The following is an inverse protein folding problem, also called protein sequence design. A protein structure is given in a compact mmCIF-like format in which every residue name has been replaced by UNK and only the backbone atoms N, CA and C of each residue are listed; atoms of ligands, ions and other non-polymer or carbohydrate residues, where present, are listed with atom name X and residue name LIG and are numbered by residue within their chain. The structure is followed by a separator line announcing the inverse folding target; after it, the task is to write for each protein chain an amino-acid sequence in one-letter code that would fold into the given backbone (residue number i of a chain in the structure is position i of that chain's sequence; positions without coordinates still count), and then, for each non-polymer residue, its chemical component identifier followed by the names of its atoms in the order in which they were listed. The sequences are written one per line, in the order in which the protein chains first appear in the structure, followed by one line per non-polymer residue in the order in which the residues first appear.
data_IF_749321042341
#
_entry.id   IF_749321042341
#
_cell.length_a   1.000
_cell.length_b   1.000
_cell.length_c   1.000
_cell.angle_alpha   90.00
_cell.angle_beta   90.00
_cell.angle_gamma   90.00
#
_symmetry.space_group_name_H-M   'P 1'
#
loop_
_entity.id
_entity.type
_entity.pdbx_description
1 polymer ?
#
# COMPACT_ATOMS: atom_id res chain seq x y z
N UNK A 1 -20.99 -3.97 -50.51
CA UNK A 1 -21.24 -3.17 -50.26
C UNK A 1 -21.48 -3.40 -48.70
N UNK A 2 -20.50 -4.06 -47.75
CA UNK A 2 -20.26 -4.50 -46.53
C UNK A 2 -20.84 -2.90 -45.64
N UNK A 3 -22.07 -2.97 -44.83
CA UNK A 3 -22.33 -2.80 -43.76
C UNK A 3 -21.55 -2.64 -42.88
N UNK A 4 -20.73 -1.35 -42.66
CA UNK A 4 -20.57 -1.62 -40.94
C UNK A 4 -21.36 -1.40 -40.20
N UNK A 5 -22.09 -2.34 -39.48
CA UNK A 5 -22.32 -2.14 -38.68
C UNK A 5 -21.68 -1.75 -36.94
N UNK A 6 -22.40 -0.31 -36.98
CA UNK A 6 -21.43 0.77 -35.98
C UNK A 6 -22.27 -0.38 -34.55
N UNK A 7 -21.38 -0.99 -33.81
CA UNK A 7 -21.79 -1.04 -32.84
C UNK A 7 -22.23 -0.46 -31.81
N UNK A 8 -23.86 -0.03 -31.67
CA UNK A 8 -24.70 0.29 -30.56
C UNK A 8 -24.15 0.23 -29.61
N UNK A 9 -24.67 0.85 -28.36
CA UNK A 9 -23.90 0.78 -27.20
C UNK A 9 -24.06 -0.26 -26.43
N UNK A 10 -23.49 -0.79 -25.74
CA UNK A 10 -23.66 -2.71 -24.77
C UNK A 10 -25.14 -2.26 -25.13
N UNK A 11 -26.01 -3.24 -24.66
CA UNK A 11 -27.47 -3.36 -24.64
C UNK A 11 -27.19 -3.91 -23.44
N UNK A 12 -27.92 -3.23 -22.41
CA UNK A 12 -28.40 -3.83 -20.85
C UNK A 12 -28.65 -5.59 -21.45
N UNK A 13 -28.35 -6.62 -21.23
CA UNK A 13 -28.51 -8.00 -20.69
C UNK A 13 -28.43 -8.03 -19.04
N UNK A 14 -29.84 -9.07 -19.02
CA UNK A 14 -30.03 -9.19 -17.26
C UNK A 14 -28.97 -10.85 -17.11
N UNK A 15 -27.80 -10.28 -16.47
CA UNK A 15 -27.92 -12.15 -16.37
C UNK A 15 -28.08 -12.98 -16.14
N UNK A 16 -27.96 -14.54 -16.23
CA UNK A 16 -29.01 -15.00 -15.54
C UNK A 16 -28.56 -15.31 -13.95
N UNK A 17 -29.75 -15.80 -13.29
CA UNK A 17 -29.91 -15.88 -11.50
C UNK A 17 -28.07 -16.70 -11.23
N UNK A 18 -28.07 -17.62 -12.20
CA UNK A 18 -27.13 -19.21 -12.05
C UNK A 18 -25.78 -17.81 -11.48
N UNK A 19 -25.48 -16.75 -12.61
CA UNK A 19 -24.21 -16.02 -12.29
C UNK A 19 -23.71 -15.22 -11.14
N UNK A 20 -25.17 -14.83 -10.94
CA UNK A 20 -25.34 -13.56 -10.03
C UNK A 20 -25.31 -14.52 -8.27
N UNK A 21 -25.66 -15.75 -8.57
CA UNK A 21 -25.77 -16.42 -7.47
C UNK A 21 -24.66 -16.85 -7.01
N UNK A 22 -23.64 -17.28 -7.92
CA UNK A 22 -22.35 -17.27 -8.03
C UNK A 22 -21.21 -16.51 -7.37
N UNK A 23 -21.34 -15.36 -7.88
CA UNK A 23 -20.39 -13.95 -7.90
C UNK A 23 -20.70 -13.46 -6.51
N UNK A 24 -21.98 -13.46 -6.25
CA UNK A 24 -22.36 -13.02 -4.59
C UNK A 24 -22.17 -14.34 -3.75
N UNK A 25 -21.83 -15.39 -4.05
CA UNK A 25 -21.51 -16.95 -3.35
C UNK A 25 -19.70 -16.80 -2.81
N UNK A 26 -18.84 -16.29 -4.36
CA UNK A 26 -17.65 -16.31 -4.54
C UNK A 26 -17.13 -14.87 -3.21
N UNK A 27 -18.23 -13.76 -3.11
CA UNK A 27 -17.99 -12.68 -2.43
C UNK A 27 -17.99 -12.78 -1.25
N UNK A 28 -19.37 -13.22 -0.94
CA UNK A 28 -19.21 -14.16 0.39
C UNK A 28 -18.77 -15.06 1.01
N UNK A 29 -18.06 -15.77 0.42
CA UNK A 29 -17.63 -16.79 1.07
C UNK A 29 -15.23 -16.62 0.98
N UNK A 30 -15.22 -15.63 0.56
CA UNK A 30 -14.18 -14.82 0.09
C UNK A 30 -14.39 -14.23 1.76
N UNK A 31 -15.34 -13.31 1.94
CA UNK A 31 -15.04 -12.46 3.51
C UNK A 31 -15.25 -13.65 4.23
N UNK A 32 -16.28 -14.38 4.34
CA UNK A 32 -16.64 -15.19 5.74
C UNK A 32 -15.30 -15.97 5.99
N UNK A 33 -14.62 -16.63 5.25
CA UNK A 33 -13.21 -17.42 5.06
C UNK A 33 -11.85 -16.86 5.77
N UNK A 34 -12.01 -15.43 4.96
CA UNK A 34 -11.01 -14.37 5.90
C UNK A 34 -11.54 -14.17 6.92
N UNK A 35 -12.47 -13.66 7.67
CA UNK A 35 -12.77 -13.49 8.77
C UNK A 35 -12.29 -14.80 9.32
N UNK A 36 -12.79 -15.91 9.40
CA UNK A 36 -12.67 -16.74 9.99
C UNK A 36 -11.21 -17.18 10.31
N UNK A 37 -10.70 -17.22 9.12
CA UNK A 37 -9.10 -18.03 9.08
C UNK A 37 -8.22 -16.92 9.77
N UNK A 38 -8.46 -15.66 9.67
CA UNK A 38 -7.64 -14.41 10.44
C UNK A 38 -7.77 -14.60 11.85
N UNK A 39 -9.01 -14.69 12.33
CA UNK A 39 -9.06 -14.68 14.17
C UNK A 39 -8.67 -16.39 14.85
N UNK A 40 -8.38 -17.16 13.54
CA UNK A 40 -8.11 -18.62 13.97
C UNK A 40 -6.60 -18.86 13.73
N UNK A 41 -5.99 -18.44 12.65
CA UNK A 41 -4.61 -18.77 12.13
C UNK A 41 -3.39 -17.40 11.86
N UNK A 42 -4.26 -16.27 11.90
CA UNK A 42 -3.41 -14.73 11.44
C UNK A 42 -3.32 -14.91 9.64
N UNK A 43 -3.88 -15.99 9.18
CA UNK A 43 -3.80 -16.37 7.87
C UNK A 43 -4.85 -16.03 6.95
N UNK A 44 -5.54 -15.25 6.63
CA UNK A 44 -6.99 -15.06 5.95
C UNK A 44 -6.74 -15.46 4.91
N UNK A 45 -5.56 -14.60 4.10
CA UNK A 45 -4.94 -14.43 2.94
C UNK A 45 -5.04 -16.16 1.85
N UNK A 46 -4.76 -17.55 3.17
CA UNK A 46 -4.56 -18.44 2.33
C UNK A 46 -5.79 -19.12 1.57
N UNK A 47 -6.66 -19.11 2.82
CA UNK A 47 -7.93 -18.93 2.28
C UNK A 47 -8.90 -18.66 1.16
N UNK A 48 -8.36 -17.40 1.11
CA UNK A 48 -8.94 -16.36 -0.34
C UNK A 48 -8.22 -17.67 -1.79
N UNK A 49 -6.60 -17.86 -1.03
CA UNK A 49 -6.04 -18.64 -1.95
C UNK A 49 -6.84 -19.90 -2.64
N UNK A 50 -7.01 -20.46 -1.56
CA UNK A 50 -7.54 -21.98 -1.61
C UNK A 50 -9.29 -21.99 -2.35
N UNK A 51 -10.01 -20.67 -1.71
CA UNK A 51 -11.39 -20.49 -2.56
C UNK A 51 -11.01 -20.19 -3.85
N UNK A 52 -9.94 -19.57 -3.87
CA UNK A 52 -9.93 -19.47 -5.92
C UNK A 52 -9.41 -20.63 -6.31
N UNK A 53 -9.05 -21.24 -5.64
CA UNK A 53 -8.63 -22.89 -6.69
C UNK A 53 -9.80 -23.55 -6.44
N UNK A 54 -10.85 -23.55 -5.57
CA UNK A 54 -11.98 -24.08 -5.52
C UNK A 54 -13.10 -23.67 -6.25
N UNK A 55 -13.33 -22.25 -6.35
CA UNK A 55 -14.05 -21.87 -7.67
C UNK A 55 -14.03 -21.45 -9.12
N UNK A 56 -12.23 -21.68 -9.18
CA UNK A 56 -11.99 -21.13 -10.79
C UNK A 56 -11.12 -22.39 -11.40
N UNK A 57 -10.58 -22.30 -12.17
CA UNK A 57 -10.07 -23.18 -12.92
C UNK A 57 -8.41 -23.76 -12.76
N UNK A 58 -8.44 -24.96 -12.15
CA UNK A 58 -9.08 -26.29 -12.38
C UNK A 58 -9.97 -26.55 -11.74
N UNK A 59 -10.38 -26.12 -10.36
CA UNK A 59 -11.58 -27.09 -9.93
C UNK A 59 -12.83 -26.54 -10.40
N UNK A 60 -14.13 -25.91 -9.64
CA UNK A 60 -15.25 -26.19 -10.19
C UNK A 60 -15.53 -25.35 -11.30
N UNK A 61 -14.65 -24.53 -11.70
CA UNK A 61 -15.23 -23.67 -12.86
C UNK A 61 -16.47 -22.82 -13.04
N UNK A 62 -16.88 -22.78 -11.85
CA UNK A 62 -18.11 -22.20 -11.52
C UNK A 62 -18.19 -20.60 -12.09
N UNK A 63 -16.61 -20.18 -12.28
CA UNK A 63 -16.02 -18.92 -12.47
C UNK A 63 -15.80 -18.77 -14.13
N UNK A 64 -16.35 -17.86 -15.16
CA UNK A 64 -16.07 -17.78 -16.77
C UNK A 64 -14.76 -17.34 -16.73
N UNK A 65 -13.69 -17.73 -17.61
CA UNK A 65 -12.40 -17.19 -17.91
C UNK A 65 -12.80 -15.53 -18.25
N UNK A 66 -13.78 -14.97 -18.91
CA UNK A 66 -13.73 -13.58 -18.69
C UNK A 66 -14.10 -12.84 -17.59
N UNK A 67 -14.17 -13.73 -16.60
CA UNK A 67 -14.52 -13.14 -15.24
C UNK A 67 -13.44 -12.96 -14.50
N UNK A 68 -12.45 -14.62 -14.53
CA UNK A 68 -11.13 -14.72 -13.85
C UNK A 68 -10.31 -13.23 -14.56
N UNK A 69 -10.73 -13.02 -15.77
CA UNK A 69 -10.24 -12.09 -16.03
C UNK A 69 -10.14 -10.32 -15.72
N UNK A 70 -11.63 -10.03 -15.37
CA UNK A 70 -12.07 -9.00 -14.61
C UNK A 70 -11.32 -8.69 -13.02
N UNK A 71 -11.81 -10.58 -12.48
CA UNK A 71 -11.26 -10.39 -10.85
C UNK A 71 -9.42 -10.34 -11.25
N UNK A 72 -8.79 -10.52 -11.95
CA UNK A 72 -7.62 -10.73 -11.76
C UNK A 72 -6.87 -9.17 -12.57
N UNK A 73 -7.86 -8.09 -13.14
CA UNK A 73 -7.38 -7.09 -13.25
C UNK A 73 -7.58 -5.85 -12.13
N UNK A 74 -9.02 -6.31 -11.23
CA UNK A 74 -9.38 -6.01 -10.23
C UNK A 74 -8.23 -6.33 -8.92
N UNK A 75 -8.25 -7.55 -9.16
CA UNK A 75 -7.00 -8.30 -8.25
C UNK A 75 -6.11 -7.55 -8.53
N UNK A 76 -5.42 -7.15 -9.23
CA UNK A 76 -3.86 -6.23 -9.73
C UNK A 76 -4.11 -4.80 -9.25
N UNK A 77 -5.29 -4.14 -9.06
CA UNK A 77 -5.76 -2.95 -8.45
C UNK A 77 -5.61 -3.28 -6.84
N UNK A 78 -6.14 -4.10 -6.29
CA UNK A 78 -6.31 -4.22 -5.25
C UNK A 78 -4.84 -4.35 -4.61
N UNK A 79 -3.86 -5.09 -5.47
CA UNK A 79 -2.51 -5.13 -5.12
C UNK A 79 -1.64 -3.77 -5.33
N UNK A 80 -1.85 -2.88 -6.15
CA UNK A 80 -1.76 -1.54 -5.91
C UNK A 80 -1.80 -0.82 -4.76
N UNK A 81 -2.96 -0.48 -4.35
CA UNK A 81 -3.75 -0.23 -2.97
C UNK A 81 -2.87 -0.73 -1.87
N UNK A 82 -2.71 -1.94 -1.73
CA UNK A 82 -2.16 -2.59 -0.51
C UNK A 82 -0.69 -1.93 -1.03
N UNK A 83 0.16 -1.87 -1.70
CA UNK A 83 1.54 -1.55 -1.69
C UNK A 83 1.58 -0.15 -1.71
N UNK A 84 0.45 1.03 -1.87
CA UNK A 84 0.27 2.28 -1.32
C UNK A 84 -0.09 2.22 0.06
N UNK A 85 -0.93 1.80 0.16
CA UNK A 85 -0.93 1.50 1.59
C UNK A 85 0.05 1.22 3.17
N UNK A 86 0.93 0.43 2.09
CA UNK A 86 2.25 -0.15 2.94
C UNK A 86 3.35 0.91 2.87
N UNK A 87 3.41 2.07 1.44
CA UNK A 87 4.33 3.12 1.35
C UNK A 87 3.78 4.20 2.52
N UNK A 88 2.59 4.14 2.74
CA UNK A 88 1.89 5.47 3.95
C UNK A 88 1.79 4.69 5.18
N UNK A 89 2.16 3.83 5.47
CA UNK A 89 2.22 2.83 6.50
C UNK A 89 3.90 2.85 7.71
N UNK A 90 4.68 3.20 6.15
CA UNK A 90 6.07 2.87 6.60
C UNK A 90 6.66 4.11 7.40
N UNK A 91 8.07 3.59 7.98
CA UNK A 91 8.40 4.47 8.75
C UNK A 91 9.47 5.09 7.85
N UNK A 92 9.48 6.60 7.68
CA UNK A 92 10.55 6.74 7.09
C UNK A 92 11.87 7.30 7.73
N UNK A 93 11.97 7.10 8.88
CA UNK A 93 13.21 7.23 9.80
C UNK A 93 13.66 5.52 9.27
N UNK A 94 12.94 4.68 9.84
CA UNK A 94 13.40 3.18 9.75
C UNK A 94 14.09 2.84 8.34
N UNK A 95 12.98 3.18 7.41
CA UNK A 95 13.23 3.42 5.89
C UNK A 95 15.23 4.00 5.57
N UNK A 96 15.15 5.22 5.79
CA UNK A 96 16.86 5.27 6.02
C UNK A 96 17.98 4.91 6.57
N UNK A 97 17.42 4.71 7.58
CA UNK A 97 18.36 3.92 8.64
C UNK A 97 18.86 2.84 8.35
N UNK A 98 18.31 1.83 7.15
CA UNK A 98 18.13 0.42 7.00
C UNK A 98 18.24 0.44 5.56
N UNK A 99 18.88 1.26 4.85
CA UNK A 99 18.86 0.62 3.09
C UNK A 99 19.41 -0.16 2.72
N UNK A 100 21.05 -0.24 3.25
CA UNK A 100 22.35 -0.80 3.57
C UNK A 100 21.43 -2.36 3.90
N UNK A 101 21.48 -2.25 4.80
CA UNK A 101 21.11 -3.99 5.36
C UNK A 101 19.67 -4.22 3.99
N UNK A 102 18.51 -3.62 3.46
CA UNK A 102 17.88 -3.53 2.47
C UNK A 102 18.01 -4.85 1.11
N UNK A 103 18.89 -3.72 0.83
CA UNK A 103 20.27 -3.98 -0.26
C UNK A 103 20.47 -5.48 -0.06
N UNK A 104 20.96 -5.39 1.11
CA UNK A 104 21.98 -7.14 1.12
C UNK A 104 21.12 -7.95 0.96
N UNK A 105 20.05 -7.72 1.90
CA UNK A 105 18.74 -8.65 1.79
C UNK A 105 18.14 -9.21 0.70
N UNK A 106 18.05 -8.16 0.21
CA UNK A 106 17.26 -8.34 -1.26
C UNK A 106 18.51 -9.20 -2.42
N UNK A 107 19.72 -8.63 -2.52
CA UNK A 107 21.19 -9.50 -3.20
C UNK A 107 21.05 -10.89 -2.66
N UNK A 108 21.20 -11.07 -1.06
CA UNK A 108 20.95 -12.33 -1.07
C UNK A 108 19.71 -12.99 -1.20
N UNK A 109 18.73 -12.43 -1.05
CA UNK A 109 17.77 -13.61 -1.26
C UNK A 109 17.31 -13.68 -2.91
N UNK A 110 17.74 -12.71 -4.03
CA UNK A 110 18.28 -12.94 -5.37
C UNK A 110 19.43 -14.20 -5.66
N UNK A 111 20.61 -13.65 -5.35
CA UNK A 111 21.64 -14.36 -5.86
C UNK A 111 22.11 -15.80 -4.78
N UNK A 112 21.00 -16.43 -3.75
CA UNK A 112 20.98 -17.93 -2.90
C UNK A 112 20.37 -18.33 -4.04
N UNK A 113 18.48 -18.16 -4.11
CA UNK A 113 18.00 -18.91 -5.41
C UNK A 113 18.84 -19.32 -6.95
N UNK A 114 19.22 -18.48 -7.26
CA UNK A 114 20.25 -18.66 -8.31
C UNK A 114 21.20 -19.21 -8.51
N UNK A 115 21.93 -19.15 -7.32
CA UNK A 115 23.13 -20.27 -7.09
C UNK A 115 22.39 -21.31 -6.76
N UNK A 116 22.00 -21.86 -5.97
CA UNK A 116 21.32 -23.23 -5.57
C UNK A 116 21.09 -23.64 -7.33
N UNK A 117 19.75 -22.69 -7.41
CA UNK A 117 19.57 -23.58 -9.13
C UNK A 117 20.35 -24.12 -10.26
N UNK A 118 22.06 -23.34 -10.21
CA UNK A 118 23.17 -23.44 -11.18
C UNK A 118 23.71 -25.08 -10.39
N UNK A 119 23.64 -24.95 -9.05
CA UNK A 119 23.93 -25.73 -8.50
C UNK A 119 23.08 -27.66 -8.96
N UNK A 120 22.14 -27.54 -8.79
CA UNK A 120 21.38 -28.07 -8.86
C UNK A 120 20.68 -28.92 -10.47
N UNK A 121 21.07 -27.72 -11.58
CA UNK A 121 21.44 -27.48 -13.21
C UNK A 121 21.84 -29.22 -13.00
N UNK A 122 22.89 -29.73 -12.62
CA UNK A 122 23.33 -31.17 -13.24
C UNK A 122 22.78 -32.36 -12.90
N UNK A 123 21.79 -32.08 -11.56
CA UNK A 123 20.95 -33.16 -11.47
C UNK A 123 19.94 -33.62 -12.32
N UNK A 124 19.97 -32.49 -13.27
CA UNK A 124 18.18 -32.70 -13.52
C UNK A 124 18.31 -32.46 -15.47
N UNK A 125 19.64 -32.65 -15.85
CA UNK A 125 20.33 -32.09 -17.19
C UNK A 125 19.77 -31.08 -17.87
N UNK A 126 19.75 -29.87 -17.11
CA UNK A 126 18.89 -28.51 -17.44
C UNK A 126 19.50 -27.84 -18.60
N UNK A 127 19.28 -26.67 -19.01
CA UNK A 127 19.96 -25.81 -19.59
C UNK A 127 20.33 -24.53 -18.80
N UNK A 128 21.68 -23.85 -19.01
CA UNK A 128 21.72 -22.77 -18.24
C UNK A 128 20.92 -21.30 -18.16
N UNK A 129 19.88 -21.49 -19.05
CA UNK A 129 18.70 -20.76 -19.88
C UNK A 129 17.81 -21.19 -18.53
N UNK A 130 17.58 -22.44 -18.31
CA UNK A 130 16.20 -23.05 -17.42
C UNK A 130 16.84 -22.83 -15.87
N UNK A 131 18.38 -23.26 -15.73
CA UNK A 131 18.63 -22.80 -14.52
C UNK A 131 18.14 -21.53 -13.83
N UNK A 132 18.89 -20.55 -14.51
CA UNK A 132 18.52 -19.11 -14.24
C UNK A 132 17.24 -19.11 -14.09
N UNK A 133 16.44 -19.56 -15.60
CA UNK A 133 14.99 -19.12 -15.21
C UNK A 133 14.02 -19.64 -13.39
N UNK A 134 14.65 -21.03 -13.47
CA UNK A 134 13.99 -21.23 -12.24
C UNK A 134 14.65 -20.93 -10.69
N UNK A 135 15.94 -20.70 -11.00
CA UNK A 135 16.75 -19.46 -10.19
C UNK A 135 15.46 -17.90 -9.63
N UNK A 136 15.91 -17.46 -11.31
CA UNK A 136 14.57 -16.40 -11.14
C UNK A 136 13.25 -16.31 -10.55
N UNK A 137 12.66 -17.74 -10.93
CA UNK A 137 11.43 -17.95 -10.23
C UNK A 137 11.51 -18.05 -8.91
N UNK A 138 12.59 -18.49 -7.85
CA UNK A 138 12.32 -19.04 -6.95
C UNK A 138 12.94 -17.72 -6.32
N UNK A 139 13.40 -16.76 -6.66
CA UNK A 139 14.01 -15.36 -6.10
C UNK A 139 12.56 -14.54 -5.99
N UNK A 140 11.75 -14.80 -6.83
CA UNK A 140 10.44 -14.23 -6.83
C UNK A 140 9.82 -13.62 -5.49
N UNK A 141 10.15 -12.68 -5.07
CA UNK A 141 8.94 -12.06 -3.66
C UNK A 141 7.63 -11.52 -4.16
N UNK A 142 6.86 -12.45 -3.35
CA UNK A 142 5.38 -11.74 -3.33
C UNK A 142 4.78 -10.57 -2.39
N UNK A 143 5.19 -9.58 -3.02
CA UNK A 143 5.40 -8.50 -2.65
C UNK A 143 3.26 -8.41 -1.65
N UNK A 144 2.06 -8.66 -2.83
CA UNK A 144 0.63 -8.64 -1.91
C UNK A 144 1.20 -9.45 -0.65
N UNK A 145 1.24 -10.76 -0.89
CA UNK A 145 1.60 -11.59 0.61
C UNK A 145 2.10 -11.19 2.03
N UNK A 146 3.36 -10.43 1.38
CA UNK A 146 4.23 -9.61 2.60
C UNK A 146 4.08 -8.68 3.00
N UNK A 147 3.13 -7.63 2.28
CA UNK A 147 2.47 -6.56 2.67
C UNK A 147 1.32 -6.80 3.75
N UNK A 148 0.84 -8.10 3.08
CA UNK A 148 -0.71 -8.45 3.89
C UNK A 148 -0.31 -8.80 5.30
N UNK A 149 0.68 -9.86 5.37
CA UNK A 149 1.44 -10.41 6.30
C UNK A 149 1.81 -9.47 7.43
N UNK A 150 2.71 -8.45 7.03
CA UNK A 150 3.44 -7.41 7.68
C UNK A 150 2.05 -6.30 8.61
N UNK A 151 1.32 -6.26 7.85
CA UNK A 151 0.03 -5.33 8.36
C UNK A 151 -0.78 -6.24 9.13
N UNK A 152 -1.17 -7.26 8.82
CA UNK A 152 -2.11 -8.09 10.17
C UNK A 152 -1.35 -8.40 11.28
N UNK A 153 -0.16 -8.40 11.40
CA UNK A 153 1.09 -8.64 12.58
C UNK A 153 1.32 -7.22 13.24
N UNK A 154 1.28 -6.29 12.98
CA UNK A 154 1.37 -4.72 12.59
C UNK A 154 3.07 -4.93 12.83
N UNK A 155 3.76 -5.46 12.18
CA UNK A 155 5.04 -5.25 11.86
C UNK A 155 5.51 -4.43 10.86
N UNK A 156 4.70 -3.89 10.15
CA UNK A 156 4.92 -2.60 8.55
C UNK A 156 5.99 -1.49 9.10
N UNK A 157 5.49 -0.83 10.48
CA UNK A 157 6.22 0.01 11.15
C UNK A 157 7.42 -0.18 11.56
N UNK A 158 7.72 -1.36 11.70
CA UNK A 158 8.88 -1.77 12.85
C UNK A 158 10.10 -1.68 11.87
N UNK A 159 11.68 -2.14 12.39
CA UNK A 159 12.52 -1.94 11.82
C UNK A 159 12.60 -3.33 10.74
N UNK A 160 11.70 -4.41 10.96
CA UNK A 160 12.20 -5.30 10.39
C UNK A 160 10.95 -5.33 9.17
N UNK A 161 9.94 -4.63 9.23
CA UNK A 161 8.94 -4.75 8.27
C UNK A 161 9.48 -3.35 7.26
N UNK A 162 10.58 -2.42 8.04
CA UNK A 162 11.23 -1.23 6.83
C UNK A 162 12.38 -2.30 6.04
N UNK A 163 13.07 -3.40 6.73
CA UNK A 163 14.11 -4.06 5.71
C UNK A 163 12.93 -5.00 4.88
N UNK A 164 12.48 -5.36 5.23
CA UNK A 164 11.27 -6.80 4.23
C UNK A 164 10.91 -5.96 3.28
N UNK A 165 10.27 -4.96 3.24
CA UNK A 165 9.76 -4.53 1.94
C UNK A 165 10.30 -3.55 1.31
N UNK A 166 11.66 -2.95 1.86
CA UNK A 166 12.17 -2.22 1.06
C UNK A 166 13.37 -3.29 0.20
N UNK A 167 13.28 -4.61 0.70
CA UNK A 167 14.40 -6.00 -0.21
C UNK A 167 12.96 -5.71 -1.22
N UNK A 168 12.00 -6.32 -0.24
CA UNK A 168 11.00 -6.84 -1.92
C UNK A 168 10.53 -5.66 -2.91
N UNK A 169 10.69 -4.45 -2.45
CA UNK A 169 10.83 -3.21 -3.31
C UNK A 169 11.75 -3.48 -4.62
N UNK A 170 13.35 -3.40 -4.07
CA UNK A 170 14.46 -3.86 -5.19
C UNK A 170 14.15 -5.14 -6.15
N UNK A 171 13.68 -6.23 -4.93
CA UNK A 171 13.32 -7.33 -6.24
C UNK A 171 12.75 -7.50 -7.23
N UNK A 172 11.94 -6.34 -7.41
CA UNK A 172 10.58 -6.21 -8.17
C UNK A 172 11.07 -5.39 -9.52
N UNK A 173 11.92 -4.42 -9.15
CA UNK A 173 12.84 -3.92 -10.22
C UNK A 173 13.77 -4.97 -10.42
N UNK A 174 14.68 -5.52 -10.14
CA UNK A 174 15.15 -6.73 -10.55
C UNK A 174 14.70 -8.08 -10.91
N UNK A 175 13.15 -8.50 -10.85
CA UNK A 175 12.74 -8.87 -11.39
C UNK A 175 12.42 -8.42 -12.77
N UNK A 176 11.66 -7.58 -13.43
CA UNK A 176 12.39 -6.78 -14.77
C UNK A 176 13.52 -7.35 -15.49
N UNK A 177 14.60 -6.97 -15.10
CA UNK A 177 15.88 -7.42 -15.64
C UNK A 177 15.83 -9.17 -15.62
N UNK A 178 15.35 -10.02 -14.49
CA UNK A 178 15.44 -11.50 -14.76
C UNK A 178 14.44 -11.91 -16.31
N UNK A 179 13.18 -11.30 -16.35
CA UNK A 179 12.32 -11.40 -17.26
C UNK A 179 12.95 -11.01 -18.61
N UNK A 180 13.76 -9.71 -19.02
CA UNK A 180 14.51 -9.41 -19.83
C UNK A 180 15.88 -10.32 -20.58
N UNK A 181 15.76 -10.61 -19.19
CA UNK A 181 17.42 -12.14 -19.68
C UNK A 181 17.02 -13.23 -20.23
N UNK A 182 15.74 -13.68 -19.39
CA UNK A 182 15.45 -14.90 -19.87
C UNK A 182 14.30 -14.44 -21.41
N UNK A 183 13.86 -13.39 -21.74
CA UNK A 183 13.17 -13.54 -23.07
C UNK A 183 14.08 -13.58 -24.20
N UNK A 184 15.54 -12.39 -23.74
CA UNK A 184 16.28 -12.38 -24.75
C UNK A 184 17.28 -13.35 -25.00
N UNK A 185 17.53 -14.18 -24.00
CA UNK A 185 18.41 -15.25 -24.18
C UNK A 185 17.49 -16.73 -24.82
N UNK A 186 15.69 -16.63 -24.60
CA UNK A 186 15.30 -17.55 -24.77
C UNK A 186 14.13 -17.25 -26.39
N UNK A 187 14.36 -16.53 -26.99
CA UNK A 187 14.02 -15.96 -28.41
C UNK A 187 14.89 -16.35 -29.10
N UNK A 188 14.26 -16.50 -30.26
CA UNK A 188 15.31 -16.88 -31.44
C UNK A 188 15.97 -16.09 -32.11
N UNK A 189 16.02 -14.98 -31.41
CA UNK A 189 17.30 -13.84 -31.96
C UNK A 189 18.37 -14.26 -31.59
N UNK A 190 19.31 -14.22 -32.55
CA UNK A 190 20.86 -14.87 -32.32
C UNK A 190 21.90 -13.66 -31.92
N UNK A 191 21.01 -12.32 -31.41
CA UNK A 191 22.11 -10.98 -31.23
C UNK A 191 21.13 -10.85 -29.68
N UNK A 192 21.99 -11.32 -28.62
CA UNK A 192 21.85 -10.58 -27.71
C UNK A 192 21.54 -8.74 -27.62
N UNK A 193 20.98 -8.14 -26.86
CA UNK A 193 21.25 -6.90 -26.68
C UNK A 193 21.08 -6.33 -25.16
N UNK A 194 22.48 -6.12 -25.01
CA UNK A 194 22.38 -6.19 -23.22
C UNK A 194 21.96 -4.60 -23.00
N UNK A 195 21.29 -3.32 -23.85
CA UNK A 195 20.43 -2.44 -24.16
C UNK A 195 18.99 -2.77 -22.99
N UNK A 196 18.76 -3.88 -23.85
CA UNK A 196 17.45 -3.96 -23.28
C UNK A 196 17.29 -4.76 -21.93
N UNK A 197 18.53 -5.36 -21.80
CA UNK A 197 18.18 -6.22 -20.03
C UNK A 197 18.55 -4.74 -19.46
N UNK A 198 19.47 -4.16 -19.19
CA UNK A 198 19.96 -2.86 -18.45
C UNK A 198 18.94 -1.44 -18.46
N UNK A 199 17.73 -1.31 -19.33
CA UNK A 199 17.55 -0.29 -19.65
C UNK A 199 16.34 -0.40 -17.96
N UNK A 200 15.69 -1.72 -17.62
CA UNK A 200 14.74 -1.08 -16.72
C UNK A 200 15.29 -1.17 -15.60
N UNK A 201 16.65 -1.23 -14.93
CA UNK A 201 17.39 -0.87 -14.08
C UNK A 201 17.75 0.30 -13.81
N UNK A 202 18.32 1.15 -15.02
CA UNK A 202 18.56 2.71 -14.85
C UNK A 202 17.07 3.76 -14.80
N UNK A 203 16.15 2.65 -15.73
CA UNK A 203 14.60 3.98 -15.91
C UNK A 203 14.32 3.70 -14.21
N UNK A 204 13.98 2.41 -13.56
CA UNK A 204 13.66 2.47 -12.19
C UNK A 204 14.41 3.29 -11.12
N UNK A 205 15.73 3.22 -11.19
CA UNK A 205 16.99 4.16 -10.96
C UNK A 205 16.48 5.63 -10.73
N UNK A 206 16.48 5.88 -12.43
CA UNK A 206 16.40 6.99 -12.98
C UNK A 206 14.58 7.64 -12.24
N UNK A 207 13.77 6.86 -12.52
CA UNK A 207 12.49 7.04 -11.89
C UNK A 207 12.44 7.60 -10.42
N UNK A 208 13.16 6.71 -9.61
CA UNK A 208 13.06 6.42 -8.09
C UNK A 208 14.06 8.12 -7.59
N UNK A 209 15.13 8.21 -8.68
CA UNK A 209 15.66 9.24 -7.99
C UNK A 209 15.11 10.30 -8.46
N UNK A 210 14.81 10.86 -10.45
CA UNK A 210 14.27 11.80 -10.49
C UNK A 210 12.74 12.14 -9.52
N UNK A 211 11.75 11.29 -9.13
CA UNK A 211 11.05 11.63 -7.82
C UNK A 211 11.53 12.09 -6.57
N UNK A 212 12.61 11.66 -6.36
CA UNK A 212 12.64 12.06 -5.07
C UNK A 212 13.66 13.55 -5.14
N UNK A 213 14.13 13.73 -6.21
CA UNK A 213 14.80 15.30 -6.56
C UNK A 213 13.47 16.19 -7.14
N UNK A 214 11.99 15.78 -8.04
CA UNK A 214 11.32 16.65 -8.17
C UNK A 214 10.50 16.68 -6.40
N UNK A 215 10.43 15.82 -5.95
CA UNK A 215 9.70 16.18 -4.45
C UNK A 215 10.82 16.85 -3.59
N UNK A 216 12.65 16.59 -3.99
CA UNK A 216 12.81 17.72 -3.06
C UNK A 216 12.98 19.02 -3.36
N UNK A 217 12.56 19.24 -4.43
CA UNK A 217 12.60 20.78 -5.76
C UNK A 217 11.40 20.88 -5.56
N UNK A 218 10.40 20.39 -5.77
CA UNK A 218 9.16 21.04 -5.26
C UNK A 218 8.14 21.44 -4.18
N UNK A 219 8.80 20.23 -3.25
CA UNK A 219 8.19 19.77 -1.98
C UNK A 219 8.41 20.92 -0.91
N UNK A 220 10.07 21.23 -0.66
CA UNK A 220 10.18 22.10 0.09
C UNK A 220 9.51 23.90 -0.36
N UNK A 221 9.17 24.20 -1.34
CA UNK A 221 8.80 25.37 -1.53
C UNK A 221 7.55 25.17 -1.58
N UNK A 222 6.78 24.46 -2.24
CA UNK A 222 5.15 24.23 -1.87
C UNK A 222 5.12 24.58 -0.60
N UNK A 223 5.77 23.22 0.72
CA UNK A 223 5.33 23.36 1.59
C UNK A 223 5.17 25.01 2.10
N UNK A 224 6.70 25.41 2.26
CA UNK A 224 7.17 26.82 2.32
C UNK A 224 5.76 27.76 2.20
N UNK A 225 5.45 27.95 0.73
CA UNK A 225 4.19 28.41 0.35
C UNK A 225 2.96 28.46 0.46
N UNK A 226 2.47 27.43 1.22
CA UNK A 226 1.59 26.33 2.12
C UNK A 226 1.20 27.27 3.00
N UNK A 227 2.68 27.04 3.62
CA UNK A 227 2.21 27.57 5.52
C UNK A 227 2.49 29.20 5.10
N UNK A 228 3.10 30.04 4.27
CA UNK A 228 3.17 31.10 4.28
C UNK A 228 2.16 32.06 3.77
N UNK A 229 0.94 31.59 3.15
CA UNK A 229 -0.06 31.27 2.47
C UNK A 229 -1.35 30.70 2.53
N UNK A 230 -1.36 30.11 4.07
CA UNK A 230 -2.47 29.40 4.70
C UNK A 230 -3.58 29.99 4.83
N UNK A 231 -3.85 31.69 5.20
CA UNK A 231 -4.80 32.43 5.01
C UNK A 231 -5.28 32.65 3.65
N UNK A 232 -5.00 32.34 2.57
CA UNK A 232 -5.61 32.46 1.20
C UNK A 232 -5.86 31.46 0.19
N UNK A 233 -5.39 30.21 0.99
CA UNK A 233 -6.32 29.02 0.00
C UNK A 233 -7.92 29.14 0.64
N UNK A 234 -8.36 28.61 -0.80
CA UNK A 234 -9.77 28.60 -0.79
C UNK A 234 -10.13 27.46 0.08
N UNK A 235 -11.03 27.76 1.21
CA UNK A 235 -11.56 26.41 1.99
C UNK A 235 -11.87 25.69 1.62
N UNK A 236 -12.24 25.54 0.37
CA UNK A 236 -12.48 23.81 -0.44
C UNK A 236 -11.48 23.38 -0.44
N UNK A 237 -10.13 23.64 -0.63
CA UNK A 237 -8.81 22.86 -0.73
C UNK A 237 -8.43 21.89 0.65
N UNK A 238 -8.91 22.92 1.54
CA UNK A 238 -8.94 22.36 2.90
C UNK A 238 -9.51 20.79 3.54
N UNK A 239 -10.98 20.52 2.19
CA UNK A 239 -11.77 19.28 2.60
C UNK A 239 -10.95 18.30 2.17
N UNK A 240 -11.46 16.90 2.67
CA UNK A 240 -11.13 15.84 3.06
C UNK A 240 -11.27 15.33 1.55
N UNK A 241 -11.96 15.65 0.88
CA UNK A 241 -12.61 15.33 -0.77
C UNK A 241 -10.95 15.87 -1.50
N UNK A 242 -11.05 17.34 -0.71
CA UNK A 242 -9.87 17.28 -2.33
C UNK A 242 -8.48 16.91 -1.47
N UNK A 243 -8.22 16.67 -0.80
CA UNK A 243 -7.03 16.14 0.05
C UNK A 243 -6.84 14.71 -0.92
N UNK A 244 -8.50 13.43 -0.93
CA UNK A 244 -8.20 12.00 -1.10
C UNK A 244 -7.92 11.93 -3.01
N UNK A 245 -9.03 13.18 -3.58
CA UNK A 245 -8.58 13.35 -4.73
C UNK A 245 -7.13 13.74 -5.58
N UNK A 246 -6.64 14.50 -4.83
CA UNK A 246 -4.64 14.76 -4.51
C UNK A 246 -4.31 13.74 -4.47
N UNK A 247 -4.35 12.92 -3.39
CA UNK A 247 -3.61 12.11 -3.06
C UNK A 247 -3.86 10.53 -4.66
N UNK A 248 -4.86 10.43 -4.69
CA UNK A 248 -5.44 9.85 -6.36
C UNK A 248 -4.85 10.02 -7.06
N UNK A 249 -4.93 11.03 -7.44
CA UNK A 249 -3.65 11.93 -8.47
C UNK A 249 -2.18 11.59 -8.79
N UNK A 250 -1.65 11.65 -7.41
CA UNK A 250 -0.40 11.12 -7.13
C UNK A 250 -0.56 9.75 -7.68
N UNK A 251 -0.81 8.95 -7.29
CA UNK A 251 -0.82 7.26 -7.41
C UNK A 251 -0.75 7.01 -8.48
N UNK A 252 -1.98 7.84 -8.75
CA UNK A 252 -2.71 7.35 -10.19
C UNK A 252 -1.23 7.69 -11.20
N UNK A 253 -0.63 9.02 -11.48
CA UNK A 253 0.17 10.06 -12.12
C UNK A 253 1.57 9.25 -12.20
N UNK A 254 2.21 8.70 -10.76
CA UNK A 254 3.07 7.94 -10.77
C UNK A 254 3.24 6.73 -11.04
N UNK A 255 1.99 5.82 -10.94
CA UNK A 255 1.99 4.33 -11.76
C UNK A 255 1.68 4.39 -12.88
N UNK A 256 1.17 5.49 -13.63
CA UNK A 256 1.07 5.91 -14.94
C UNK A 256 2.20 6.51 -15.50
N UNK A 257 3.13 7.24 -15.18
CA UNK A 257 4.43 7.81 -15.41
C UNK A 257 5.69 6.40 -15.54
N UNK A 258 5.80 5.75 -14.33
CA UNK A 258 6.39 4.40 -14.12
C UNK A 258 6.12 3.42 -15.30
N UNK A 259 4.61 3.13 -15.84
CA UNK A 259 4.42 2.00 -16.63
C UNK A 259 5.28 2.39 -17.83
N UNK A 260 4.57 4.22 -18.23
CA UNK A 260 4.69 4.55 -19.07
C UNK A 260 6.50 4.78 -19.71
N UNK A 261 7.70 4.96 -18.41
CA UNK A 261 8.95 4.70 -18.36
C UNK A 261 9.65 3.35 -18.48
N UNK A 262 8.61 2.70 -18.12
CA UNK A 262 8.99 1.15 -18.56
C UNK A 262 10.14 0.75 -17.24
N UNK A 263 9.34 0.89 -15.90
CA UNK A 263 9.85 -0.20 -14.59
C UNK A 263 8.56 0.11 -13.77
N UNK A 264 8.98 -0.70 -12.66
CA UNK A 264 7.36 -1.53 -11.77
C UNK A 264 6.54 -0.35 -11.60
N UNK A 265 5.17 -0.74 -11.78
CA UNK A 265 4.07 0.36 -11.08
C UNK A 265 4.00 -0.22 -9.32
N UNK A 266 4.48 -1.25 -9.05
CA UNK A 266 4.14 -1.96 -7.48
C UNK A 266 5.33 -0.43 -6.91
N UNK A 267 6.69 -0.69 -7.05
CA UNK A 267 7.26 0.33 -7.09
C UNK A 267 6.74 1.85 -6.85
N UNK A 268 6.47 1.93 -8.30
CA UNK A 268 5.98 3.27 -7.77
C UNK A 268 4.83 3.80 -6.67
N UNK A 269 4.01 2.41 -6.86
CA UNK A 269 2.33 2.41 -5.98
C UNK A 269 3.48 2.73 -4.52
N UNK A 270 4.43 2.02 -4.35
CA UNK A 270 5.27 1.84 -2.73
C UNK A 270 5.83 3.38 -3.12
N UNK A 271 6.56 4.27 -3.88
CA UNK A 271 7.13 5.69 -3.55
C UNK A 271 5.92 6.71 -3.28
N UNK A 272 4.66 6.17 -4.21
CA UNK A 272 3.72 7.71 -4.44
C UNK A 272 2.95 7.71 -2.38
N UNK A 273 2.94 6.11 -2.02
CA UNK A 273 2.46 6.36 -0.34
C UNK A 273 3.93 7.14 0.35
N UNK A 274 5.38 6.33 0.18
CA UNK A 274 5.87 7.05 1.28
C UNK A 274 6.22 8.47 0.73
N UNK A 275 5.84 9.45 -0.21
CA UNK A 275 5.77 10.52 -0.91
C UNK A 275 4.79 11.55 -0.07
N UNK A 276 3.78 10.90 0.09
CA UNK A 276 2.13 11.27 0.65
C UNK A 276 2.87 10.90 2.11
N UNK A 277 2.95 10.43 2.57
CA UNK A 277 3.53 10.32 4.03
C UNK A 277 4.36 11.26 4.79
N UNK A 278 5.44 11.89 3.61
CA UNK A 278 6.81 12.36 3.86
C UNK A 278 5.96 13.77 4.06
N UNK A 279 4.88 14.35 3.21
CA UNK A 279 4.23 15.73 2.90
C UNK A 279 3.67 15.17 4.30
N UNK A 280 2.70 14.58 5.17
CA UNK A 280 2.19 14.49 6.50
C UNK A 280 2.54 14.93 7.24
N UNK A 281 4.07 14.12 7.32
CA UNK A 281 5.54 14.10 8.50
C UNK A 281 5.69 15.83 8.50
N UNK A 282 6.12 16.44 7.07
CA UNK A 282 6.51 17.63 6.70
C UNK A 282 5.67 18.95 7.45
N UNK A 283 3.95 18.37 7.30
CA UNK A 283 3.10 19.36 7.95
C UNK A 283 2.91 18.86 8.99
N UNK A 284 3.34 18.50 9.81
CA UNK A 284 3.01 18.53 11.16
C UNK A 284 3.93 18.96 12.23
N UNK A 285 5.24 19.14 11.51
CA UNK A 285 6.49 19.71 12.54
C UNK A 285 6.33 20.96 12.85
N UNK A 286 5.50 22.42 12.27
CA UNK A 286 5.18 23.56 13.06
C UNK A 286 4.89 23.79 14.16
N UNK A 287 4.09 22.58 14.82
CA UNK A 287 3.26 22.76 16.03
C UNK A 287 4.39 22.87 16.92
N UNK A 288 4.88 21.78 17.17
CA UNK A 288 6.05 21.26 18.32
C UNK A 288 6.90 22.25 18.60
N UNK A 289 7.07 23.64 17.51
CA UNK A 289 8.10 24.54 18.87
C UNK A 289 7.52 25.59 18.79
N UNK A 290 6.54 25.59 19.02
CA UNK A 290 5.59 26.82 19.50
C UNK A 290 5.09 26.61 21.12
N UNK A 291 4.90 25.62 21.35
CA UNK A 291 4.67 25.50 23.14
C UNK A 291 5.74 25.22 23.88
N UNK A 292 7.12 25.30 23.25
CA UNK A 292 8.15 24.72 24.08
C UNK A 292 8.90 26.45 24.80
N UNK A 293 8.46 27.33 23.89
CA UNK A 293 9.12 28.91 24.63
C UNK A 293 7.81 29.84 25.58
N UNK A 294 6.81 28.95 25.93
CA UNK A 294 6.13 30.30 26.83
C UNK A 294 6.16 29.78 28.08
N UNK A 295 7.02 28.80 28.91
CA UNK A 295 7.43 28.00 30.19
C UNK A 295 8.55 28.41 30.36
N UNK A 296 9.09 29.56 30.87
CA UNK A 296 10.45 29.54 30.73
C UNK A 296 10.98 31.24 30.68
N UNK A 297 10.31 32.14 31.71
CA UNK A 297 10.52 33.24 32.70
C UNK A 297 9.76 34.00 33.23
N UNK A 298 9.93 33.68 34.19
CA UNK A 298 8.91 34.46 35.25
C UNK A 298 10.19 34.08 36.54
N UNK A 299 11.21 34.81 36.95
CA UNK A 299 12.25 35.30 37.95
C UNK A 299 12.44 34.86 39.06
N UNK A 300 12.93 34.43 40.61
CA UNK A 300 13.53 35.15 41.58
C UNK A 300 12.89 35.00 43.17
N UNK A 301 13.40 34.70 43.89
CA UNK A 301 12.95 35.59 45.01
C UNK A 301 12.22 34.51 46.41
N UNK A 302 12.94 33.40 46.78
CA UNK A 302 12.84 32.83 48.15
C UNK A 302 12.14 34.18 49.25
N UNK A 303 11.37 33.27 50.29
CA UNK A 303 10.57 34.23 51.58
C UNK A 303 9.44 34.61 52.12
N UNK A 304 8.89 33.81 52.44
CA UNK A 304 8.68 33.46 53.98
C UNK A 304 7.55 33.00 54.77
N UNK A 305 7.56 32.48 55.56
CA UNK A 305 6.55 31.68 56.44
C UNK A 305 5.66 32.22 56.95
N UNK A 306 4.28 31.42 56.90
CA UNK A 306 3.04 32.21 57.94
C UNK A 306 2.18 30.62 57.98
N UNK A 307 2.11 29.90 58.72
CA UNK A 307 1.03 28.78 59.21
C UNK A 307 0.79 29.99 60.12
N UNK A 308 -0.56 29.57 60.13
CA UNK A 308 -1.22 29.64 61.66
C UNK A 308 -2.79 29.65 61.54
N UNK A 309 -3.46 28.54 61.84
CA UNK A 309 -4.57 28.33 62.89
C UNK A 309 -6.10 28.77 61.76
N UNK A 310 -7.12 28.36 62.09
CA UNK A 310 -7.50 26.98 62.95
C UNK A 310 -8.64 26.94 62.45
N UNK A 311 -9.47 25.57 62.34
CA UNK A 311 -10.91 25.26 62.32
C UNK A 311 -12.34 25.74 63.05
N UNK A 312 -13.10 26.11 62.52
CA UNK A 312 -14.33 25.63 63.06
C UNK A 312 -15.41 26.77 63.97
N UNK A 313 -16.63 26.88 63.54
CA UNK A 313 -17.59 27.26 63.87
C UNK A 313 -19.30 26.96 63.05
N UNK A 314 -19.58 26.45 63.40
CA UNK A 314 -21.16 26.48 63.44
C UNK A 314 -22.11 26.05 61.95
N UNK A 315 -22.79 24.75 62.54
CA UNK A 315 -24.48 24.76 62.41
C UNK A 315 -25.19 25.33 61.18
N UNK A 316 -25.55 24.63 60.03
CA UNK A 316 -27.29 24.28 60.47
C UNK A 316 -27.83 23.20 59.35
N UNK A 317 -28.54 22.22 59.62
CA UNK A 317 -29.20 21.68 58.34
C UNK A 317 -30.47 22.48 57.57
N UNK A 318 -30.70 21.79 56.53
CA UNK A 318 -31.56 22.05 55.38
C UNK A 318 -31.74 21.40 54.44
N UNK A 319 -33.25 20.80 54.50
CA UNK A 319 -34.08 19.81 53.05
C UNK A 319 -34.08 20.11 52.27
N UNK A 320 -34.33 19.31 50.62
CA UNK A 320 -34.20 19.68 49.45
C UNK A 320 -35.01 20.43 49.28
N UNK A 321 -35.15 20.99 47.72
CA UNK A 321 -36.17 21.15 46.53
C UNK A 321 -35.84 21.65 45.27
N UNK A 322 -36.39 20.92 44.03
CA UNK A 322 -36.39 20.85 42.95
C UNK A 322 -36.11 22.45 42.16
N UNK A 323 -35.78 23.21 41.29
CA UNK A 323 -35.55 23.72 39.85
C UNK A 323 -34.82 23.21 38.41
N UNK A 324 -35.99 22.99 37.65
CA UNK A 324 -34.67 22.92 36.56
C UNK A 324 -34.61 23.98 35.77
N UNK A 325 -33.73 23.91 34.75
CA UNK A 325 -32.97 24.33 33.62
C UNK A 325 -32.14 25.29 34.11
N UNK A 326 -30.53 25.00 33.15
CA UNK A 326 -30.92 25.85 31.94
C UNK A 326 -29.36 25.24 31.75
N UNK A 327 -29.64 24.61 30.13
CA UNK A 327 -28.33 23.97 29.00
C UNK A 327 -27.35 25.26 29.17
N UNK A 328 -26.30 25.18 29.52
CA UNK A 328 -24.78 25.98 29.10
C UNK A 328 -23.63 25.13 28.50
N UNK A 329 -23.48 24.09 26.87
CA UNK A 329 -22.45 24.56 26.12
C UNK A 329 -21.53 24.07 26.78
N UNK A 330 -20.73 22.44 26.85
CA UNK A 330 -19.74 22.74 26.78
C UNK A 330 -19.47 22.45 25.14
N UNK A 331 -19.03 23.92 24.60
CA UNK A 331 -18.46 23.95 23.36
C UNK A 331 -17.18 23.10 23.08
N UNK A 332 -17.68 22.05 21.91
CA UNK A 332 -16.79 20.57 21.74
C UNK A 332 -15.65 21.52 20.66
N UNK A 333 -14.61 21.59 21.33
CA UNK A 333 -13.20 21.78 20.57
C UNK A 333 -13.22 21.02 19.61
N UNK A 334 -13.76 21.91 18.89
CA UNK A 334 -13.11 21.15 17.37
C UNK A 334 -12.15 21.50 17.20
N UNK A 335 -10.82 20.43 17.20
CA UNK A 335 -9.73 20.88 16.62
C UNK A 335 -9.64 20.01 15.19
N UNK A 336 -9.24 20.91 14.37
CA UNK A 336 -8.92 20.75 12.42
C UNK A 336 -8.27 19.86 12.45
N UNK A 337 -8.06 18.69 13.10
CA UNK A 337 -6.74 18.29 12.85
C UNK A 337 -7.19 17.48 11.02
N UNK A 338 -5.94 18.38 10.55
CA UNK A 338 -5.31 18.16 8.76
C UNK A 338 -5.42 16.65 8.81
N UNK A 339 -6.20 16.78 7.62
CA UNK A 339 -6.19 15.43 7.42
C UNK A 339 -5.37 14.62 6.30
N UNK A 340 -4.44 13.45 7.66
CA UNK A 340 -3.30 12.64 7.22
C UNK A 340 -3.50 11.95 5.75
N UNK A 341 -2.79 11.41 5.46
CA UNK A 341 -2.86 10.06 3.88
C UNK A 341 -3.29 8.96 4.70
N UNK A 342 -3.16 8.70 5.62
CA UNK A 342 -3.29 7.74 6.75
C UNK A 342 -5.17 7.81 6.45
N UNK A 343 -5.28 8.80 7.58
CA UNK A 343 -6.76 9.02 7.68
C UNK A 343 -7.72 9.03 6.23
N UNK A 344 -7.35 9.14 5.22
CA UNK A 344 -7.77 9.55 3.91
C UNK A 344 -7.72 8.01 3.43
N UNK A 345 -6.86 7.05 3.44
CA UNK A 345 -6.78 5.99 3.09
C UNK A 345 -7.94 5.07 3.81
N UNK A 346 -8.10 5.15 5.34
CA UNK A 346 -8.81 4.46 6.16
C UNK A 346 -10.21 4.38 5.71
N UNK A 347 -11.11 6.01 5.72
CA UNK A 347 -12.11 6.59 5.08
C UNK A 347 -12.50 6.13 3.40
N UNK A 348 -11.78 5.96 2.63
CA UNK A 348 -12.36 6.66 1.77
C UNK A 348 -11.59 5.07 0.71
N UNK A 349 -10.89 4.52 1.00
CA UNK A 349 -10.09 3.27 0.52
C UNK A 349 -10.35 1.98 1.15
N UNK A 350 -10.10 1.76 2.69
CA UNK A 350 -9.78 0.49 3.24
C UNK A 350 -10.95 -0.38 3.14
N UNK A 351 -12.20 0.22 2.84
CA UNK A 351 -13.15 -0.60 3.12
C UNK A 351 -13.39 -1.89 1.52
N UNK A 352 -13.20 -1.15 0.09
CA UNK A 352 -12.95 -1.18 -0.98
C UNK A 352 -12.28 -2.47 -1.48
N UNK A 353 -10.81 -1.84 -0.73
CA UNK A 353 -9.52 -2.71 -0.86
C UNK A 353 -9.43 -4.14 -0.14
N UNK A 354 -9.97 -4.02 1.33
CA UNK A 354 -9.68 -4.88 2.31
C UNK A 354 -11.15 -6.32 1.77
N UNK A 355 -12.43 -5.90 1.63
CA UNK A 355 -13.60 -6.15 1.04
C UNK A 355 -13.83 -7.18 -0.07
N UNK A 356 -13.20 -6.49 -1.11
CA UNK A 356 -13.18 -6.66 -2.81
C UNK A 356 -11.68 -6.97 -2.95
N UNK A 357 -10.78 -5.78 -3.46
CA UNK A 357 -9.53 -5.95 -3.96
C UNK A 357 -9.00 -6.57 -3.80
N UNK A 358 -8.15 -6.54 -2.73
CA UNK A 358 -7.35 -7.65 -2.09
C UNK A 358 -7.69 -9.21 -2.22
N UNK A 359 -9.06 -9.58 -1.46
CA UNK A 359 -9.39 -11.03 -1.93
C UNK A 359 -9.66 -11.48 -3.60
N UNK A 360 -10.04 -10.66 -4.03
CA UNK A 360 -10.11 -10.85 -5.70
C UNK A 360 -8.43 -10.83 -6.22
N UNK A 361 -7.23 -10.14 -5.69
CA UNK A 361 -5.81 -10.80 -6.06
C UNK A 361 -5.41 -11.89 -5.65
N UNK A 362 -5.86 -12.72 -4.66
CA UNK A 362 -5.45 -13.76 -4.05
C UNK A 362 -5.67 -14.69 -5.13
N UNK A 363 -7.52 -14.70 -4.98
CA UNK A 363 -8.36 -15.07 -5.99
C UNK A 363 -7.31 -15.48 -7.16
N UNK A 364 -6.92 -14.61 -7.93
CA UNK A 364 -6.35 -14.70 -8.89
C UNK A 364 -4.80 -15.10 -9.48
N UNK A 365 -4.06 -15.11 -8.05
CA UNK A 365 -3.02 -15.77 -7.57
C UNK A 365 -3.29 -17.51 -8.21
N UNK A 366 -4.59 -17.98 -7.56
CA UNK A 366 -5.07 -19.36 -7.99
C UNK A 366 -5.15 -19.70 -9.22
N UNK A 367 -5.88 -18.94 -10.20
CA UNK A 367 -6.20 -19.45 -11.92
C UNK A 367 -5.24 -19.44 -12.42
N UNK A 368 -3.96 -18.92 -12.11
CA UNK A 368 -2.54 -18.59 -12.75
C UNK A 368 -1.96 -19.97 -13.08
N UNK A 369 -1.99 -20.39 -11.94
CA UNK A 369 -1.48 -21.79 -12.33
C UNK A 369 -1.97 -22.98 -13.05
N UNK A 370 -3.60 -22.64 -13.43
CA UNK A 370 -3.92 -23.09 -14.26
C UNK A 370 -4.10 -23.59 -16.17
N UNK A 371 -3.61 -22.13 -16.27
CA UNK A 371 -3.69 -21.93 -17.51
C UNK A 371 -2.31 -21.76 -18.25
N UNK A 372 -0.86 -21.89 -17.21
CA UNK A 372 -0.14 -21.93 -17.45
C UNK A 372 0.39 -23.80 -18.05
N UNK A 373 -0.14 -25.20 -17.08
CA UNK A 373 -0.29 -25.96 -17.29
C UNK A 373 -0.99 -26.64 -18.59
N UNK A 374 -1.43 -25.94 -19.37
CA UNK A 374 -2.21 -26.32 -20.67
C UNK A 374 -0.79 -25.58 -21.66
N UNK A 375 -0.34 -24.90 -21.55
CA UNK A 375 0.44 -23.94 -22.87
C UNK A 375 2.23 -25.23 -22.89
N UNK A 376 2.07 -25.98 -21.61
CA UNK A 376 3.22 -27.13 -22.19
C UNK A 376 2.83 -28.37 -22.92
#
# INVERSE_FOLDING_TARGET
MSINTTQAAFAYEEPPIATILNQAGLLLVLNIVNVCLDKLLYCGLIGQLFIGILWGSPGAKWISTDLEHVIQQLGYLGLIMLVYEGGLSMSIKALKANIIVSIAVALTGILTPIALSFVLKELVSASSLQAFAAGAALSATSLGTTFTILSTTNLISTRLGAVTTCAAMLDDVVGLVMVQVITNLGGSNTTFDPITVIRPVFVSVGFGVGVFILCYFCLKPISKILMTKGNQFPAFMQTAQSVFLAHTTILVGMVAGATYAGTSSLFAAYLSGVIVKWFDECSAEPELHQEGVRSGVSGSSIDHNHATLQEDGLQAEGRPAEHASSSASSAMHKNHEIPTGEMIYEKYYRGPVDRILIPFFFVSLSSYTSHSAKRD
#
